data_IF_808272151787
#
_entry.id   IF_808272151787
#
_cell.length_a   1.000
_cell.length_b   1.000
_cell.length_c   1.000
_cell.angle_alpha   90.00
_cell.angle_beta   90.00
_cell.angle_gamma   90.00
#
_symmetry.space_group_name_H-M   'P 1'
#
loop_
_entity.id
_entity.type
_entity.pdbx_description
1 polymer ?
#
# COMPACT_ATOMS: atom_id res chain seq x y z
N UNK A 1 -21.01 -26.72 0.65
CA UNK A 1 -19.59 -26.04 1.05
C UNK A 1 -19.19 -26.77 2.20
N UNK A 2 -17.84 -27.01 2.50
CA UNK A 2 -17.60 -26.87 4.05
C UNK A 2 -16.73 -25.54 4.42
N UNK A 3 -17.43 -24.87 5.19
CA UNK A 3 -16.72 -23.79 5.92
C UNK A 3 -15.40 -23.89 6.60
N UNK A 4 -14.44 -22.93 5.67
CA UNK A 4 -12.89 -22.99 6.09
C UNK A 4 -12.94 -22.22 7.48
N UNK A 5 -12.74 -22.46 8.95
CA UNK A 5 -12.06 -21.96 9.71
C UNK A 5 -10.90 -21.07 9.76
N UNK A 6 -11.22 -19.76 9.51
CA UNK A 6 -10.12 -18.64 9.17
C UNK A 6 -9.34 -19.08 10.39
N UNK A 7 -7.40 -18.83 10.88
CA UNK A 7 -7.40 -18.86 11.90
C UNK A 7 -7.12 -17.36 12.95
N UNK A 8 -8.24 -17.41 14.39
CA UNK A 8 -8.53 -16.02 14.59
C UNK A 8 -7.08 -15.59 15.92
N UNK A 9 -6.59 -16.89 16.57
CA UNK A 9 -5.35 -16.69 17.22
C UNK A 9 -3.91 -16.37 17.03
N UNK A 10 -3.27 -15.97 16.26
CA UNK A 10 -2.07 -15.69 15.46
C UNK A 10 -1.10 -16.45 17.19
N UNK A 11 -1.28 -15.83 18.10
CA UNK A 11 -0.17 -15.61 19.20
C UNK A 11 0.28 -17.18 19.11
N UNK A 12 0.00 -18.24 19.12
CA UNK A 12 0.70 -19.52 18.68
C UNK A 12 2.05 -19.29 17.69
N UNK A 13 2.28 -18.30 17.18
CA UNK A 13 3.51 -18.33 16.10
C UNK A 13 4.02 -17.15 16.98
N UNK A 14 5.23 -17.60 16.75
CA UNK A 14 6.33 -17.12 17.40
C UNK A 14 7.37 -15.83 16.72
N UNK A 15 7.37 -15.63 15.73
CA UNK A 15 7.77 -14.77 14.49
C UNK A 15 6.11 -14.95 13.10
N UNK A 16 5.27 -14.55 13.34
CA UNK A 16 4.19 -14.43 12.43
C UNK A 16 4.72 -13.76 11.07
N UNK A 17 4.36 -14.67 9.83
CA UNK A 17 4.85 -13.40 9.15
C UNK A 17 3.22 -13.75 7.75
N UNK A 18 2.99 -12.10 8.02
CA UNK A 18 2.00 -12.20 7.04
C UNK A 18 1.85 -11.74 5.63
N UNK A 19 1.17 -12.24 4.66
CA UNK A 19 1.26 -12.12 3.37
C UNK A 19 -0.31 -12.24 2.70
N UNK A 20 0.12 -11.53 1.43
CA UNK A 20 -1.17 -11.46 0.73
C UNK A 20 -1.29 -11.64 -0.52
N UNK A 21 -1.50 -13.05 -0.80
CA UNK A 21 -1.82 -13.59 -2.30
C UNK A 21 -2.46 -12.43 -3.20
N UNK A 22 -1.88 -12.34 -3.94
CA UNK A 22 -3.22 -11.56 -5.18
C UNK A 22 -2.79 -12.87 -6.96
N UNK A 23 -4.51 -12.12 -7.39
CA UNK A 23 -4.53 -13.02 -8.60
C UNK A 23 -4.88 -12.15 -9.53
N UNK A 24 -5.34 -12.02 -10.70
CA UNK A 24 -5.83 -11.45 -11.22
C UNK A 24 -5.36 -11.32 -12.47
N UNK A 25 -6.55 -11.17 -14.03
CA UNK A 25 -6.81 -11.35 -15.17
C UNK A 25 -7.78 -10.18 -15.49
N UNK A 26 -6.92 -9.34 -16.96
CA UNK A 26 -8.40 -8.92 -17.20
C UNK A 26 -9.17 -7.62 -16.84
N UNK A 27 -8.12 -6.97 -15.92
CA UNK A 27 -8.94 -6.01 -14.96
C UNK A 27 -7.53 -5.57 -14.50
N UNK A 28 -7.70 -4.08 -14.20
CA UNK A 28 -6.86 -3.50 -13.12
C UNK A 28 -7.39 -3.10 -11.61
N UNK A 29 -6.68 -3.32 -10.76
CA UNK A 29 -6.92 -3.42 -9.65
C UNK A 29 -5.89 -2.91 -8.35
N UNK A 30 -6.13 -2.17 -7.55
CA UNK A 30 -5.18 -1.85 -6.40
C UNK A 30 -5.95 -2.17 -5.13
N UNK A 31 -4.57 -3.01 -4.47
CA UNK A 31 -4.83 -3.83 -3.18
C UNK A 31 -4.33 -2.93 -2.14
N UNK A 32 -5.12 -2.81 -1.69
CA UNK A 32 -5.64 -2.39 0.15
C UNK A 32 -5.54 -2.98 1.39
N UNK A 33 -4.89 -2.74 2.78
CA UNK A 33 -4.65 -3.55 3.66
C UNK A 33 -4.88 -2.35 4.84
N UNK A 34 -6.06 -2.08 5.46
CA UNK A 34 -6.45 -1.37 6.64
C UNK A 34 -6.74 0.11 5.83
N UNK A 35 -7.16 -0.22 4.52
CA UNK A 35 -6.82 1.18 3.89
C UNK A 35 -5.57 1.77 3.12
N UNK A 36 -4.45 0.91 3.57
CA UNK A 36 -3.33 1.06 3.11
C UNK A 36 -2.84 0.60 1.44
N UNK A 37 -2.95 1.33 0.71
CA UNK A 37 -2.10 0.56 -0.41
C UNK A 37 -1.23 -0.41 -0.71
N UNK A 38 -0.85 -1.34 -1.22
CA UNK A 38 0.05 -2.33 -0.85
C UNK A 38 1.01 -2.85 -2.25
N UNK A 39 -0.15 -3.03 -3.47
CA UNK A 39 0.21 -3.43 -4.66
C UNK A 39 -1.18 -2.51 -5.68
N UNK A 40 -0.49 -2.12 -6.88
CA UNK A 40 -1.38 -1.59 -7.81
C UNK A 40 -1.16 -2.44 -9.06
N UNK A 41 -1.81 -3.19 -9.82
CA UNK A 41 -1.88 -3.26 -10.74
C UNK A 41 -2.39 -2.70 -12.09
N UNK A 42 -1.43 -2.07 -12.83
CA UNK A 42 -2.03 -1.67 -14.14
C UNK A 42 -1.57 -2.40 -15.67
N UNK A 43 -2.26 -3.46 -15.76
CA UNK A 43 -2.30 -4.23 -16.63
C UNK A 43 -1.32 -5.05 -17.39
N UNK A 44 -0.32 -4.94 -16.26
CA UNK A 44 1.12 -5.83 -16.84
C UNK A 44 0.70 -7.27 -17.13
N UNK A 45 -0.66 -7.73 -17.24
CA UNK A 45 -1.38 -9.27 -17.75
C UNK A 45 -1.94 -10.10 -16.53
N UNK A 46 -1.59 -11.22 -16.47
CA UNK A 46 -1.67 -12.29 -15.37
C UNK A 46 -0.57 -12.55 -14.56
N UNK A 47 -0.72 -12.19 -13.50
CA UNK A 47 -0.19 -12.40 -12.30
C UNK A 47 -0.18 -13.31 -10.99
N UNK A 48 0.14 -13.98 -10.25
CA UNK A 48 0.25 -14.39 -9.08
C UNK A 48 1.76 -14.23 -8.30
N UNK A 49 1.13 -13.28 -7.30
CA UNK A 49 2.17 -12.95 -6.11
C UNK A 49 2.06 -12.65 -4.84
N UNK A 50 2.81 -13.38 -4.18
CA UNK A 50 2.80 -13.04 -2.72
C UNK A 50 3.87 -11.56 -1.87
N UNK A 51 2.96 -10.82 -1.43
CA UNK A 51 3.34 -9.67 -0.95
C UNK A 51 3.06 -9.76 0.88
N UNK A 52 4.67 -9.58 1.28
CA UNK A 52 4.26 -9.32 3.05
C UNK A 52 3.59 -7.88 3.01
N UNK A 53 2.75 -7.76 4.47
CA UNK A 53 2.20 -6.80 4.30
C UNK A 53 2.37 -6.81 6.68
N UNK A 54 3.43 -7.03 7.20
CA UNK A 54 3.34 -7.21 7.93
C UNK A 54 3.29 -5.86 8.93
N UNK A 55 4.05 -5.08 8.42
CA UNK A 55 4.07 -3.46 8.45
C UNK A 55 2.16 -2.28 8.45
N UNK A 56 1.26 -3.52 7.85
CA UNK A 56 -0.14 -2.86 7.66
C UNK A 56 -0.95 -3.48 8.66
N UNK A 57 -0.65 -4.42 9.11
CA UNK A 57 -1.32 -5.41 10.08
C UNK A 57 -1.35 -4.65 11.50
N UNK A 58 -3.09 -4.81 12.02
CA UNK A 58 -2.58 -4.04 13.35
C UNK A 58 -3.75 -5.27 14.09
N UNK A 59 -3.46 -5.19 15.44
CA UNK A 59 -3.96 -5.65 16.69
C UNK A 59 -5.46 -5.36 16.63
N UNK A 60 -5.91 -6.26 16.03
CA UNK A 60 -7.28 -6.38 16.31
C UNK A 60 -8.27 -7.20 14.65
N UNK A 61 -9.45 -6.57 14.28
CA UNK A 61 -9.99 -6.28 13.15
C UNK A 61 -9.33 -6.06 11.77
N UNK A 62 -8.84 -6.31 10.95
CA UNK A 62 -8.09 -5.95 9.47
C UNK A 62 -9.19 -5.78 8.50
N UNK A 63 -8.94 -5.36 7.87
CA UNK A 63 -9.82 -4.85 6.43
C UNK A 63 -9.09 -5.12 5.04
N UNK A 64 -9.13 -6.05 4.42
CA UNK A 64 -8.84 -6.33 3.25
C UNK A 64 -9.83 -6.01 2.04
N UNK A 65 -9.49 -4.88 1.15
CA UNK A 65 -10.12 -4.67 0.24
C UNK A 65 -9.32 -4.76 -1.31
N UNK A 66 -10.18 -4.42 -2.31
CA UNK A 66 -9.58 -4.38 -3.34
C UNK A 66 -10.45 -3.76 -4.43
N UNK A 67 -10.19 -2.22 -4.64
CA UNK A 67 -10.78 -1.64 -5.80
C UNK A 67 -10.53 -1.98 -7.50
N UNK A 68 -11.50 -2.54 -8.06
CA UNK A 68 -10.88 -3.03 -9.53
C UNK A 68 -11.95 -2.17 -10.42
N UNK A 69 -10.79 -1.76 -11.54
CA UNK A 69 -11.42 -0.74 -13.04
C UNK A 69 -11.23 -1.61 -14.31
N UNK A 70 -11.80 -1.43 -15.09
CA UNK A 70 -11.50 -1.82 -16.27
C UNK A 70 -10.55 -1.33 -16.98
N UNK A 71 -9.94 -2.03 -18.05
CA UNK A 71 -8.88 -1.91 -18.54
C UNK A 71 -8.81 -0.66 -19.47
N UNK A 72 -7.59 -0.11 -19.70
CA UNK A 72 -7.78 0.77 -20.59
C UNK A 72 -6.51 0.99 -21.35
N UNK A 73 -7.31 0.97 -23.17
CA UNK A 73 -6.54 1.44 -24.18
C UNK A 73 -6.00 2.66 -24.38
N UNK A 74 -5.25 2.75 -24.71
CA UNK A 74 -4.36 4.74 -25.13
C UNK A 74 -5.28 5.28 -24.62
N UNK A 75 -4.84 6.12 -23.17
CA UNK A 75 -4.98 6.54 -21.92
C UNK A 75 -6.87 6.68 -22.03
N UNK A 76 -7.49 5.91 -22.74
CA UNK A 76 -9.06 6.17 -22.53
C UNK A 76 -9.78 4.70 -21.68
N UNK A 77 -10.06 5.17 -20.63
CA UNK A 77 -10.46 4.24 -19.69
C UNK A 77 -11.94 3.39 -20.52
N UNK A 78 -12.26 2.43 -20.57
CA UNK A 78 -13.30 1.60 -21.12
C UNK A 78 -14.46 2.03 -20.01
N UNK A 79 -15.56 2.44 -20.64
CA UNK A 79 -16.78 2.83 -19.44
C UNK A 79 -17.59 1.04 -19.30
N UNK A 80 -16.96 -0.07 -19.78
CA UNK A 80 -16.92 -1.27 -19.20
C UNK A 80 -16.11 -2.27 -19.27
N UNK A 81 -16.72 -3.52 -19.06
CA UNK A 81 -15.24 -4.54 -18.34
C UNK A 81 -15.89 -5.32 -20.16
N UNK A 82 -14.36 -5.76 -20.68
CA UNK A 82 -14.37 -6.00 -22.15
C UNK A 82 -14.56 -7.73 -22.10
N UNK A 83 -13.68 -7.55 -21.07
CA UNK A 83 -13.01 -9.26 -20.45
C UNK A 83 -14.29 -9.73 -19.60
N UNK A 84 -14.90 -10.44 -20.13
CA UNK A 84 -15.82 -11.16 -19.48
C UNK A 84 -15.72 -12.12 -18.53
N UNK A 85 -14.82 -12.76 -18.54
CA UNK A 85 -13.54 -13.68 -17.63
C UNK A 85 -12.74 -12.60 -16.65
N UNK A 86 -12.78 -11.29 -16.27
CA UNK A 86 -12.29 -10.53 -15.58
C UNK A 86 -12.38 -11.15 -13.94
N UNK A 87 -11.16 -10.85 -13.12
CA UNK A 87 -11.30 -11.55 -12.13
C UNK A 87 -9.94 -10.84 -11.20
N UNK A 88 -10.34 -10.34 -10.44
CA UNK A 88 -9.19 -10.14 -9.22
C UNK A 88 -9.35 -10.81 -7.66
N UNK A 89 -8.48 -11.34 -7.10
CA UNK A 89 -8.44 -12.42 -6.52
C UNK A 89 -7.45 -11.81 -4.75
N UNK A 90 -7.38 -11.36 -3.61
CA UNK A 90 -6.92 -11.37 -2.58
C UNK A 90 -7.45 -12.23 -1.04
N UNK A 91 -6.38 -12.96 -0.78
CA UNK A 91 -6.14 -13.49 0.70
C UNK A 91 -4.56 -13.29 1.43
N UNK A 92 -5.48 -13.07 2.20
CA UNK A 92 -4.50 -12.68 3.68
C UNK A 92 -4.18 -13.89 4.33
N UNK A 93 -2.74 -14.46 4.41
CA UNK A 93 -2.28 -15.61 4.92
C UNK A 93 -1.47 -15.03 6.44
N UNK A 94 -1.51 -15.89 7.44
CA UNK A 94 0.03 -15.90 8.19
C UNK A 94 0.77 -17.32 7.82
N UNK A 95 2.03 -17.25 8.40
CA UNK A 95 2.32 -18.76 9.19
C UNK A 95 3.98 -18.09 9.71
N UNK A 96 4.55 -19.46 10.45
CA UNK A 96 6.21 -18.65 10.93
C UNK A 96 6.65 -18.37 9.99
N UNK A 97 7.42 -17.17 10.39
CA UNK A 97 8.63 -16.79 9.78
C UNK A 97 9.60 -17.92 9.11
N UNK A 98 10.08 -18.17 8.24
CA UNK A 98 10.79 -19.13 7.25
C UNK A 98 10.31 -20.55 7.23
N UNK A 99 9.23 -20.50 7.70
CA UNK A 99 8.25 -22.17 7.33
C UNK A 99 7.62 -21.87 6.03
N UNK A 100 7.45 -22.95 5.48
CA UNK A 100 7.56 -23.45 3.98
C UNK A 100 5.70 -22.61 3.25
N UNK A 101 5.78 -22.54 2.16
CA UNK A 101 4.09 -22.03 2.09
C UNK A 101 3.14 -22.92 1.93
N UNK A 102 2.75 -24.15 2.27
CA UNK A 102 1.74 -24.90 2.44
C UNK A 102 1.65 -25.09 4.05
N UNK A 103 2.42 -24.52 4.59
CA UNK A 103 2.10 -24.15 6.32
C UNK A 103 1.60 -23.39 6.91
N UNK A 104 0.57 -22.37 5.71
CA UNK A 104 0.09 -20.77 5.91
C UNK A 104 -1.15 -21.26 6.35
N UNK A 105 -1.83 -20.48 7.26
CA UNK A 105 -3.17 -20.43 7.34
C UNK A 105 -3.83 -19.34 7.13
N UNK A 106 -4.80 -19.56 6.29
CA UNK A 106 -6.08 -18.50 6.07
C UNK A 106 -6.47 -17.33 6.83
N UNK A 107 -6.48 -16.03 6.95
CA UNK A 107 -6.98 -15.45 7.73
C UNK A 107 -8.21 -14.96 7.01
N UNK A 108 -8.08 -14.31 5.48
CA UNK A 108 -9.63 -13.72 5.16
C UNK A 108 -9.05 -13.83 3.64
N UNK A 109 -10.48 -14.33 2.95
CA UNK A 109 -10.14 -13.95 1.58
C UNK A 109 -11.96 -13.27 0.59
N UNK A 110 -11.39 -12.62 -0.79
CA UNK A 110 -12.00 -11.75 -1.11
C UNK A 110 -11.91 -12.15 -2.97
N UNK A 111 -12.67 -12.27 -3.57
CA UNK A 111 -12.82 -12.77 -4.81
C UNK A 111 -13.79 -12.01 -5.64
N UNK A 112 -13.65 -10.60 -7.05
CA UNK A 112 -14.41 -10.54 -7.46
C UNK A 112 -14.22 -10.99 -9.12
N UNK A 113 -15.69 -10.81 -9.71
CA UNK A 113 -16.09 -11.04 -11.16
C UNK A 113 -16.48 -9.63 -11.32
N UNK A 114 -15.53 -8.39 -11.91
CA UNK A 114 -16.59 -7.40 -11.98
C UNK A 114 -16.93 -7.34 -13.45
N UNK A 115 -16.69 -7.89 -14.23
CA UNK A 115 -17.74 -8.15 -15.20
C UNK A 115 -19.19 -8.63 -15.37
N UNK A 116 -19.57 -8.89 -13.82
CA UNK A 116 -20.75 -10.41 -13.95
C UNK A 116 -21.53 -8.67 -12.77
N UNK A 117 -22.93 -9.54 -13.18
CA UNK A 117 -23.45 -8.77 -12.21
C UNK A 117 -23.67 -8.42 -10.56
N UNK A 118 -24.22 -7.43 -10.05
CA UNK A 118 -23.56 -7.46 -8.67
C UNK A 118 -23.87 -8.93 -7.68
N UNK A 119 -25.05 -9.11 -7.97
CA UNK A 119 -25.47 -10.07 -7.50
C UNK A 119 -24.66 -11.61 -7.40
N UNK A 120 -24.18 -11.93 -8.57
CA UNK A 120 -22.92 -12.87 -8.90
C UNK A 120 -21.08 -12.34 -8.88
N UNK A 121 -20.68 -11.29 -8.46
CA UNK A 121 -19.78 -10.86 -8.84
C UNK A 121 -18.75 -11.12 -7.24
N UNK A 122 -19.52 -11.56 -6.38
CA UNK A 122 -18.37 -11.82 -5.55
C UNK A 122 -18.51 -13.63 -5.14
N UNK A 123 -19.67 -13.96 -5.37
CA UNK A 123 -19.81 -15.40 -5.03
C UNK A 123 -18.48 -16.84 -4.43
N UNK A 124 -17.98 -16.49 -5.29
CA UNK A 124 -16.71 -16.80 -5.41
C UNK A 124 -15.74 -16.86 -4.40
N UNK A 125 -15.85 -15.76 -3.36
CA UNK A 125 -15.21 -15.89 -2.13
C UNK A 125 -15.27 -17.04 -1.15
N UNK A 126 -14.20 -17.10 -0.27
CA UNK A 126 -14.10 -18.37 0.38
C UNK A 126 -15.29 -18.02 1.56
N UNK A 127 -16.33 -19.15 1.50
CA UNK A 127 -17.38 -19.03 2.85
C UNK A 127 -15.97 -19.05 4.27
N UNK A 128 -16.14 -18.06 5.16
CA UNK A 128 -15.10 -18.50 6.10
C UNK A 128 -16.24 -18.23 7.88
N UNK A 129 -16.13 -19.61 8.20
CA UNK A 129 -17.26 -19.72 9.49
C UNK A 129 -17.09 -18.37 10.32
N UNK A 130 -18.22 -17.31 10.70
CA UNK A 130 -18.32 -16.64 11.84
C UNK A 130 -17.93 -15.05 10.84
N UNK A 131 -17.11 -14.80 9.97
CA UNK A 131 -16.95 -13.91 9.04
C UNK A 131 -17.86 -13.38 8.09
N UNK A 132 -17.91 -12.02 8.38
CA UNK A 132 -19.31 -11.25 7.78
C UNK A 132 -18.69 -11.58 6.16
N UNK A 133 -20.02 -11.09 4.90
CA UNK A 133 -19.30 -11.44 3.99
C UNK A 133 -19.27 -10.46 3.43
N UNK A 134 -18.49 -10.45 2.07
CA UNK A 134 -17.26 -9.43 1.63
C UNK A 134 -18.56 -8.13 0.86
N UNK A 135 -18.72 -7.40 1.53
CA UNK A 135 -18.90 -6.15 1.17
C UNK A 135 -18.82 -5.34 -0.68
N UNK A 136 -19.36 -5.29 -1.33
CA UNK A 136 -19.35 -4.35 -2.89
C UNK A 136 -19.68 -2.88 -2.59
N UNK A 137 -19.17 -2.48 -3.29
CA UNK A 137 -19.31 -0.82 -3.59
C UNK A 137 -19.27 -0.19 -4.54
N UNK A 138 -20.17 -0.62 -5.23
CA UNK A 138 -20.41 0.16 -7.05
C UNK A 138 -20.42 1.68 -6.99
N UNK A 139 -21.14 2.70 -6.13
CA UNK A 139 -21.00 3.83 -5.65
C UNK A 139 -19.58 4.94 -5.35
N UNK A 140 -18.87 4.12 -5.04
CA UNK A 140 -17.29 4.49 -4.76
C UNK A 140 -16.88 5.49 -5.59
N UNK A 141 -16.96 7.02 -5.42
CA UNK A 141 -16.00 7.93 -5.72
C UNK A 141 -15.43 7.55 -6.78
N UNK A 142 -15.22 7.88 -8.37
CA UNK A 142 -14.03 7.56 -8.64
C UNK A 142 -13.02 7.87 -8.89
N UNK A 143 -11.71 7.07 -8.87
CA UNK A 143 -10.39 7.55 -8.43
C UNK A 143 -9.59 7.17 -9.84
N UNK A 144 -9.16 8.22 -9.48
CA UNK A 144 -7.70 8.66 -10.61
C UNK A 144 -6.58 7.46 -10.85
N UNK A 145 -6.25 6.75 -11.97
CA UNK A 145 -5.34 5.65 -11.53
C UNK A 145 -3.97 6.25 -12.75
N UNK A 146 -3.10 6.10 -12.91
CA UNK A 146 -1.94 6.53 -14.05
C UNK A 146 -2.61 6.41 -15.32
N UNK A 147 -2.52 7.90 -15.91
CA UNK A 147 -2.96 7.77 -17.09
C UNK A 147 -4.61 7.99 -17.01
N UNK A 148 -5.53 7.39 -16.45
CA UNK A 148 -7.03 7.80 -16.56
C UNK A 148 -7.21 7.67 -15.69
N UNK A 149 -9.12 8.41 -15.99
CA UNK A 149 -9.93 8.38 -14.45
C UNK A 149 -10.88 7.12 -14.94
N UNK A 150 -10.90 6.14 -14.01
CA UNK A 150 -11.70 5.31 -13.92
C UNK A 150 -13.12 5.56 -13.81
N UNK A 151 -14.24 6.19 -14.47
CA UNK A 151 -15.41 6.12 -13.56
C UNK A 151 -15.81 4.86 -13.52
N UNK A 152 -15.79 3.75 -14.04
CA UNK A 152 -16.40 2.51 -13.22
C UNK A 152 -15.38 1.95 -12.67
N UNK A 153 -16.18 1.84 -11.10
CA UNK A 153 -15.28 0.86 -9.90
C UNK A 153 -16.23 0.08 -9.33
N UNK A 154 -15.27 -0.67 -8.55
CA UNK A 154 -15.86 -1.64 -7.98
C UNK A 154 -15.35 -2.15 -6.66
N UNK A 155 -15.39 -1.59 -5.36
CA UNK A 155 -15.05 -1.91 -4.39
C UNK A 155 -15.25 -3.17 -3.45
N UNK A 156 -14.63 -3.93 -3.41
CA UNK A 156 -14.82 -5.32 -2.58
C UNK A 156 -13.88 -5.02 -1.34
N UNK A 157 -14.46 -5.25 0.05
CA UNK A 157 -14.00 -5.34 1.25
C UNK A 157 -14.59 -6.80 1.97
N UNK A 158 -13.65 -7.14 3.17
CA UNK A 158 -14.35 -8.00 3.81
C UNK A 158 -13.10 -7.87 5.43
N UNK A 159 -13.71 -7.47 6.34
CA UNK A 159 -13.38 -7.63 7.84
C UNK A 159 -12.90 -8.94 8.21
N UNK A 160 -11.25 -9.01 8.63
CA UNK A 160 -11.18 -10.37 9.01
C UNK A 160 -11.80 -10.43 10.76
N UNK A 161 -11.76 -11.81 11.09
CA UNK A 161 -12.07 -12.18 13.01
C UNK A 161 -10.66 -11.22 13.47
N UNK A 162 -11.22 -10.97 14.32
CA UNK A 162 -10.40 -10.50 15.63
C UNK A 162 -8.93 -10.98 16.09
N UNK A 163 -7.63 -10.84 14.72
CA UNK A 163 -6.37 -11.45 14.94
C UNK A 163 -5.99 -10.61 16.08
N UNK A 164 -5.15 -11.14 16.87
CA UNK A 164 -3.98 -11.09 17.98
C UNK A 164 -2.69 -10.79 17.53
N UNK A 165 -1.91 -9.94 17.03
CA UNK A 165 -0.58 -9.71 16.33
C UNK A 165 0.29 -9.50 17.10
N UNK A 166 1.68 -10.14 17.53
CA UNK A 166 2.65 -9.54 18.18
C UNK A 166 3.63 -8.35 17.88
N UNK A 167 2.70 -7.80 17.24
CA UNK A 167 2.91 -6.32 16.54
C UNK A 167 2.57 -5.35 17.67
N UNK A 168 3.07 -4.13 17.75
CA UNK A 168 2.50 -3.27 18.72
C UNK A 168 2.02 -2.76 17.94
N UNK A 169 1.11 -1.62 18.94
CA UNK A 169 0.34 -0.68 18.52
C UNK A 169 0.76 0.69 17.65
N UNK A 170 1.13 0.31 16.38
CA UNK A 170 1.97 1.68 15.59
C UNK A 170 1.71 3.11 15.93
N UNK A 171 2.28 3.69 16.14
CA UNK A 171 2.19 5.29 16.23
C UNK A 171 0.98 5.47 15.42
N UNK A 172 1.48 5.61 13.95
CA UNK A 172 0.15 6.13 13.26
C UNK A 172 -1.10 5.71 13.25
N UNK A 173 -1.60 5.07 14.25
CA UNK A 173 -2.94 4.70 14.67
C UNK A 173 -3.70 5.73 15.66
N UNK A 174 -2.39 6.00 16.39
CA UNK A 174 -2.72 7.22 17.36
C UNK A 174 -2.84 8.78 16.38
N UNK A 175 -1.95 8.78 15.66
CA UNK A 175 -1.99 9.98 15.16
C UNK A 175 -2.89 11.04 14.48
N UNK A 176 -3.21 12.04 14.32
CA UNK A 176 -3.93 13.01 14.52
C UNK A 176 -4.57 12.89 13.00
N UNK A 177 -5.99 13.00 12.94
CA UNK A 177 -6.60 13.03 11.33
C UNK A 177 -6.19 13.63 10.29
N UNK A 178 -5.93 13.52 9.74
CA UNK A 178 -5.80 14.21 8.07
C UNK A 178 -6.92 14.09 7.43
N UNK A 179 -7.01 15.60 7.15
CA UNK A 179 -8.38 15.64 6.18
C UNK A 179 -7.29 16.06 4.84
N UNK A 180 -7.84 15.73 4.03
CA UNK A 180 -8.16 16.19 2.31
C UNK A 180 -7.42 18.22 2.29
N UNK A 181 -6.75 18.80 2.48
CA UNK A 181 -6.79 20.18 2.64
C UNK A 181 -5.44 20.70 2.40
N UNK A 182 -5.73 22.31 1.68
CA UNK A 182 -4.37 22.68 1.45
C UNK A 182 -3.41 23.10 2.37
N UNK A 183 -3.48 23.05 3.72
CA UNK A 183 -3.19 23.60 5.07
C UNK A 183 -2.02 21.94 5.07
N UNK A 184 -2.73 20.76 5.00
CA UNK A 184 -2.34 19.34 5.20
C UNK A 184 -1.46 19.25 4.36
N UNK A 185 -1.96 19.58 2.65
CA UNK A 185 -0.65 19.57 1.27
C UNK A 185 0.44 20.48 1.74
N UNK A 186 0.31 21.47 2.26
CA UNK A 186 1.45 22.20 2.19
C UNK A 186 2.72 22.03 3.52
N UNK A 187 1.87 21.80 4.75
CA UNK A 187 2.77 21.05 5.67
C UNK A 187 3.59 19.83 5.30
N UNK A 188 2.78 19.20 4.64
CA UNK A 188 3.45 17.70 4.24
C UNK A 188 4.28 18.00 3.43
N UNK A 189 4.54 18.88 2.48
CA UNK A 189 5.14 19.58 1.24
C UNK A 189 6.18 20.28 1.49
N UNK A 190 7.01 20.22 3.19
CA UNK A 190 7.60 21.15 4.17
C UNK A 190 8.34 20.14 4.47
N UNK A 191 7.49 18.87 4.93
CA UNK A 191 8.33 17.47 5.22
C UNK A 191 8.77 17.13 4.21
N UNK A 192 8.71 17.12 3.27
CA UNK A 192 9.12 16.58 1.97
C UNK A 192 10.65 17.15 1.35
N UNK A 193 10.28 18.82 1.65
CA UNK A 193 11.52 19.36 1.50
C UNK A 193 13.17 19.28 2.17
N UNK A 194 12.30 18.84 3.84
CA UNK A 194 13.35 18.68 4.73
C UNK A 194 14.18 16.69 4.33
N UNK A 195 13.40 16.14 3.96
CA UNK A 195 13.89 14.75 3.30
C UNK A 195 14.74 15.31 2.17
N UNK A 196 14.05 15.94 1.05
CA UNK A 196 15.30 16.28 0.05
C UNK A 196 16.44 16.85 0.54
N UNK A 197 16.40 17.58 1.79
CA UNK A 197 17.53 18.33 2.15
C UNK A 197 18.42 17.69 2.47
N UNK A 198 18.56 16.82 3.25
CA UNK A 198 19.03 15.21 4.11
C UNK A 198 19.30 15.02 3.01
N UNK A 199 19.01 14.36 1.98
CA UNK A 199 19.01 13.38 0.73
C UNK A 199 20.49 14.66 -0.20
N UNK A 200 19.93 15.10 -0.40
CA UNK A 200 20.91 16.62 -0.97
C UNK A 200 22.39 16.47 -0.40
N UNK A 201 22.40 16.87 1.01
CA UNK A 201 23.81 17.11 1.98
C UNK A 201 24.41 16.16 1.99
N UNK A 202 23.34 14.69 1.61
CA UNK A 202 23.93 13.04 1.64
C UNK A 202 24.49 13.27 3.37
N UNK A 203 23.77 13.70 4.09
CA UNK A 203 23.82 13.72 5.82
C UNK A 203 23.20 12.23 6.39
N UNK A 204 24.07 11.58 6.65
CA UNK A 204 23.80 9.73 6.91
C UNK A 204 23.46 10.03 8.45
N UNK A 205 23.58 10.99 9.20
CA UNK A 205 22.67 11.45 10.84
C UNK A 205 21.54 11.51 10.87
N UNK A 206 20.99 12.71 9.84
CA UNK A 206 19.99 13.21 9.78
C UNK A 206 19.10 12.51 8.84
N UNK A 207 19.30 11.68 7.95
CA UNK A 207 18.39 10.20 7.67
C UNK A 207 18.47 9.41 8.19
N UNK A 208 19.71 8.67 8.71
CA UNK A 208 19.22 7.47 10.00
C UNK A 208 18.12 8.20 11.05
N UNK A 209 18.13 9.38 11.63
CA UNK A 209 17.04 10.06 12.16
C UNK A 209 16.02 9.92 11.82
N UNK A 210 15.63 10.46 10.28
CA UNK A 210 14.36 10.87 10.14
C UNK A 210 13.84 9.44 9.57
N UNK A 211 14.35 8.53 8.95
CA UNK A 211 13.83 7.54 8.59
C UNK A 211 13.83 6.17 10.17
N UNK A 212 14.05 6.55 11.63
CA UNK A 212 13.95 5.83 12.37
C UNK A 212 12.80 4.85 12.51
N UNK A 213 11.26 5.59 12.35
CA UNK A 213 10.10 4.78 12.67
C UNK A 213 9.45 3.66 11.35
N UNK A 214 10.48 4.22 10.25
CA UNK A 214 10.68 2.83 9.09
C UNK A 214 11.41 1.91 9.17
N UNK A 215 12.99 2.14 9.94
CA UNK A 215 13.79 1.36 10.22
C UNK A 215 13.30 0.17 11.26
N UNK A 216 12.34 0.39 12.62
CA UNK A 216 11.82 0.21 13.50
C UNK A 216 10.97 -0.56 13.22
N UNK A 217 9.75 -0.61 12.49
CA UNK A 217 8.82 -1.04 11.75
C UNK A 217 9.24 -2.16 10.86
N UNK A 218 10.15 -2.03 10.41
CA UNK A 218 11.45 -3.14 9.49
C UNK A 218 11.89 -4.24 10.41
N UNK A 219 12.32 -3.78 11.53
CA UNK A 219 13.10 -4.23 12.50
C UNK A 219 12.43 -5.12 13.08
N UNK A 220 10.87 -4.78 13.27
CA UNK A 220 9.69 -5.30 14.01
C UNK A 220 9.22 -6.66 13.20
N UNK A 221 8.84 -6.59 12.33
CA UNK A 221 8.06 -7.29 11.13
C UNK A 221 9.31 -8.53 10.54
N UNK A 222 10.46 -7.86 10.58
CA UNK A 222 10.94 -8.58 9.77
C UNK A 222 12.07 -9.62 10.73
N UNK A 223 11.35 -9.48 12.35
CA UNK A 223 12.09 -9.71 13.36
C UNK A 223 13.96 -9.69 13.56
N UNK A 224 14.58 -8.66 12.77
CA UNK A 224 15.84 -8.13 13.05
C UNK A 224 16.22 -8.12 14.55
N UNK A 225 17.40 -8.57 14.71
CA UNK A 225 18.29 -8.39 16.33
C UNK A 225 18.24 -6.91 16.52
N UNK A 226 18.57 -5.74 15.67
CA UNK A 226 18.69 -4.95 15.78
C UNK A 226 18.46 -3.54 14.73
N UNK A 227 18.75 -2.48 14.94
CA UNK A 227 18.08 -1.44 14.33
C UNK A 227 19.03 -1.13 13.07
N UNK A 228 20.72 -1.43 13.37
CA UNK A 228 21.60 -1.33 12.46
C UNK A 228 21.06 -2.35 11.00
N UNK A 229 20.51 -3.55 11.25
CA UNK A 229 20.31 -4.30 10.18
C UNK A 229 19.02 -3.96 9.44
N UNK A 230 18.23 -3.29 9.96
CA UNK A 230 17.19 -2.54 9.47
C UNK A 230 17.76 -1.81 8.46
N UNK A 231 18.73 -0.83 9.31
CA UNK A 231 19.03 0.46 8.05
C UNK A 231 20.03 -0.75 7.04
N UNK A 232 20.67 -1.10 7.41
CA UNK A 232 21.22 -2.19 6.27
C UNK A 232 19.72 -2.68 4.92
N UNK A 233 19.12 -3.18 5.23
CA UNK A 233 18.05 -3.36 4.63
C UNK A 233 17.09 -2.71 3.92
N UNK A 234 17.27 -1.28 4.34
CA UNK A 234 16.87 0.26 3.95
C UNK A 234 17.60 0.40 2.44
N UNK A 235 19.00 0.39 2.54
CA UNK A 235 19.98 0.19 1.76
C UNK A 235 19.90 2.11 1.60
N UNK A 236 20.12 2.79 3.13
CA UNK A 236 19.70 4.42 2.72
C UNK A 236 20.75 5.26 1.69
N UNK A 237 21.88 4.60 1.86
CA UNK A 237 23.13 5.31 0.91
C UNK A 237 23.07 4.89 -0.53
N UNK A 238 22.50 3.75 -0.64
CA UNK A 238 22.55 2.84 -2.11
C UNK A 238 22.29 4.20 -3.47
N UNK A 239 21.55 5.68 -2.81
CA UNK A 239 21.28 6.25 -4.15
C UNK A 239 22.70 7.38 -4.32
N UNK A 240 23.59 7.46 -2.95
CA UNK A 240 24.51 9.23 -3.46
C UNK A 240 25.78 7.58 -3.41
N UNK A 241 25.91 6.59 -3.16
CA UNK A 241 26.75 5.47 -4.21
C UNK A 241 27.07 5.00 -5.20
N UNK A 242 25.77 4.92 -5.81
CA UNK A 242 25.66 4.94 -7.08
C UNK A 242 25.93 5.64 -8.00
N UNK A 243 26.71 5.42 -9.19
CA UNK A 243 27.19 5.39 -10.51
C UNK A 243 26.23 5.62 -11.60
N UNK A 244 24.90 5.27 -11.45
CA UNK A 244 23.84 4.93 -12.08
C UNK A 244 22.58 6.32 -11.74
N UNK A 245 22.43 6.10 -10.47
CA UNK A 245 21.05 6.22 -9.90
C UNK A 245 21.93 8.20 -9.51
N UNK A 246 21.08 9.32 -9.44
CA UNK A 246 21.46 10.88 -8.45
C UNK A 246 20.38 10.55 -8.39
N UNK A 247 19.84 11.97 -7.57
CA UNK A 247 19.36 12.98 -6.68
C UNK A 247 18.90 14.02 -8.00
N UNK A 248 17.50 14.14 -8.39
CA UNK A 248 17.28 14.76 -9.34
C UNK A 248 16.83 16.31 -9.11
N UNK A 249 15.12 16.54 -8.68
CA UNK A 249 14.88 17.44 -8.74
C UNK A 249 13.96 17.50 -7.29
N UNK A 250 13.65 18.52 -6.63
CA UNK A 250 12.79 18.91 -5.79
C UNK A 250 11.34 19.32 -6.26
N UNK A 251 10.06 18.93 -6.78
CA UNK A 251 8.93 19.29 -7.47
C UNK A 251 8.29 20.08 -6.60
N UNK A 252 7.74 21.13 -6.55
CA UNK A 252 7.06 22.30 -6.32
C UNK A 252 7.01 23.20 -7.03
N UNK A 253 6.01 24.34 -6.56
CA UNK A 253 4.79 25.17 -7.46
C UNK A 253 4.20 25.05 -8.25
N UNK A 254 4.68 25.87 -9.94
CA UNK A 254 3.84 25.49 -11.16
C UNK A 254 4.59 24.01 -11.28
N UNK A 255 5.21 23.47 -11.33
CA UNK A 255 5.96 22.26 -11.70
C UNK A 255 4.90 21.07 -11.06
N UNK A 256 4.58 21.58 -9.87
CA UNK A 256 3.49 20.52 -9.01
C UNK A 256 1.89 20.56 -9.65
N UNK A 257 2.05 21.76 -10.10
CA UNK A 257 0.88 21.69 -10.57
C UNK A 257 0.30 21.24 -12.16
N UNK A 258 1.54 21.23 -12.72
CA UNK A 258 1.22 20.95 -14.17
C UNK A 258 1.52 19.37 -14.18
N UNK A 259 1.98 18.61 -13.08
CA UNK A 259 2.14 17.47 -12.87
C UNK A 259 0.90 16.69 -11.78
N UNK A 260 0.39 18.01 -11.35
CA UNK A 260 -0.98 17.08 -10.48
C UNK A 260 -0.79 16.70 -9.04
N UNK A 261 0.54 17.40 -8.66
CA UNK A 261 0.35 16.30 -7.48
C UNK A 261 -0.46 17.49 -6.38
N UNK A 262 -1.23 16.08 -5.54
CA UNK A 262 -2.40 15.78 -5.01
C UNK A 262 -1.73 15.39 -3.64
N UNK A 263 -2.72 15.60 -2.04
CA UNK A 263 -2.67 15.10 -1.05
C UNK A 263 -3.17 14.09 -1.27
N UNK A 264 -2.48 12.48 -1.08
CA UNK A 264 -3.41 11.40 -1.03
C UNK A 264 -3.44 10.68 0.46
N UNK A 265 -4.55 10.95 1.03
CA UNK A 265 -4.85 10.42 2.75
C UNK A 265 -5.21 8.77 2.51
N UNK A 266 -4.67 8.23 3.19
CA UNK A 266 -4.77 6.86 3.24
C UNK A 266 -4.77 6.27 4.82
N UNK A 267 -5.09 5.13 5.07
CA UNK A 267 -5.20 4.67 6.54
C UNK A 267 -6.57 5.12 7.59
N UNK A 268 -7.61 5.35 6.77
CA UNK A 268 -9.12 5.90 7.64
C UNK A 268 -8.58 7.38 7.89
N UNK A 269 -7.76 7.94 7.43
CA UNK A 269 -7.24 10.03 7.44
C UNK A 269 -6.34 9.50 8.62
N UNK A 270 -5.38 8.35 8.36
CA UNK A 270 -4.25 8.66 9.62
C UNK A 270 -2.50 8.59 8.72
N UNK A 271 -2.74 8.56 7.47
CA UNK A 271 -1.71 8.66 6.42
C UNK A 271 -1.55 9.56 5.49
N UNK A 272 -0.72 10.11 5.22
CA UNK A 272 -0.89 11.05 3.88
C UNK A 272 0.33 11.05 3.23
N UNK A 273 0.55 10.81 1.45
CA UNK A 273 1.69 11.23 0.47
C UNK A 273 0.86 12.55 -0.49
N UNK A 274 2.39 13.17 -1.17
CA UNK A 274 1.98 13.75 -2.07
C UNK A 274 2.23 12.94 -3.26
N UNK A 275 1.35 13.13 -3.99
CA UNK A 275 1.54 12.13 -5.31
C UNK A 275 0.82 12.58 -6.52
N UNK A 276 1.06 12.32 -7.97
CA UNK A 276 0.46 12.70 -8.89
C UNK A 276 -0.38 11.36 -9.08
N UNK A 277 -1.40 11.19 -10.41
CA UNK A 277 -1.68 10.19 -10.97
C UNK A 277 -0.56 8.90 -11.41
N UNK A 278 0.21 9.48 -11.80
CA UNK A 278 0.92 8.45 -12.58
C UNK A 278 2.50 8.18 -11.68
N UNK A 279 1.67 8.30 -9.93
CA UNK A 279 2.51 8.36 -8.77
C UNK A 279 3.71 8.71 -8.71
N UNK A 280 4.08 9.59 -9.19
CA UNK A 280 5.22 10.71 -9.21
C UNK A 280 5.03 11.51 -7.51
N UNK A 281 5.91 11.57 -6.98
CA UNK A 281 5.85 12.04 -5.89
C UNK A 281 7.11 13.05 -5.90
N UNK A 282 6.91 14.31 -4.41
CA UNK A 282 7.74 15.72 -5.06
C UNK A 282 9.46 15.22 -4.76
N UNK A 283 10.27 14.22 -4.01
CA UNK A 283 11.10 14.05 -4.46
C UNK A 283 11.44 13.22 -5.66
N UNK A 284 12.67 13.35 -6.59
CA UNK A 284 12.85 12.50 -8.00
C UNK A 284 14.25 12.39 -7.63
N UNK A 285 14.38 10.96 -8.12
CA UNK A 285 15.86 10.37 -8.49
C UNK A 285 15.42 10.04 -10.41
N UNK A 286 16.41 9.83 -10.95
CA UNK A 286 17.06 9.66 -12.40
C UNK A 286 18.07 8.53 -12.29
N UNK A 287 17.88 7.89 -13.59
CA UNK A 287 18.93 6.67 -13.27
C UNK A 287 19.41 7.28 -14.95
N UNK A 288 20.79 7.51 -14.46
CA UNK A 288 21.80 8.63 -15.15
C UNK A 288 21.83 8.83 -17.32
N UNK A 289 22.19 7.45 -17.51
CA UNK A 289 22.04 6.96 -18.89
C UNK A 289 20.80 6.70 -19.52
N UNK A 290 19.88 6.33 -19.04
CA UNK A 290 18.53 6.10 -19.31
C UNK A 290 17.14 7.40 -18.93
N UNK A 291 17.64 8.05 -18.43
CA UNK A 291 17.25 9.19 -17.77
C UNK A 291 15.58 8.86 -17.43
N UNK A 292 15.88 7.81 -16.67
CA UNK A 292 14.57 6.90 -16.34
C UNK A 292 14.13 7.35 -14.57
N UNK A 293 12.73 8.01 -14.55
CA UNK A 293 13.04 8.40 -12.77
C UNK A 293 12.43 7.18 -12.32
N UNK A 294 13.22 7.02 -10.87
CA UNK A 294 12.90 6.52 -10.26
C UNK A 294 11.85 6.49 -8.94
N UNK A 295 10.96 6.05 -8.67
CA UNK A 295 9.80 6.34 -8.01
C UNK A 295 9.83 5.49 -6.54
N UNK A 296 10.47 6.56 -6.00
CA UNK A 296 10.29 6.00 -4.31
C UNK A 296 9.24 6.57 -3.57
N UNK A 297 8.73 5.97 -2.62
CA UNK A 297 7.42 5.71 -1.98
C UNK A 297 7.62 6.49 -0.41
N UNK A 298 7.22 7.47 -0.29
CA UNK A 298 7.01 7.93 1.03
C UNK A 298 5.62 8.37 1.10
N UNK A 299 5.68 7.79 2.38
CA UNK A 299 3.90 8.12 3.64
C UNK A 299 4.64 8.46 4.44
N UNK A 300 3.89 8.94 5.17
CA UNK A 300 3.98 9.57 6.59
C UNK A 300 2.61 9.84 7.17
N UNK A 301 2.35 9.61 8.24
CA UNK A 301 1.96 10.33 9.30
C UNK A 301 1.90 11.41 9.94
N UNK A 302 0.90 12.08 11.00
CA UNK A 302 0.60 13.81 11.46
C UNK A 302 0.63 12.74 12.94
N UNK A 303 1.73 13.40 13.59
CA UNK A 303 2.15 12.55 15.14
C UNK A 303 1.11 13.75 16.13
N UNK A 304 0.44 13.05 17.84
CA UNK A 304 0.15 14.03 18.04
C UNK A 304 0.57 15.34 18.37
N UNK A 305 1.59 15.51 18.27
CA UNK A 305 2.77 17.43 18.19
C UNK A 305 1.96 17.87 16.94
N UNK A 306 1.81 17.40 15.62
CA UNK A 306 1.43 18.04 14.66
C UNK A 306 2.55 17.56 13.55
N UNK A 307 3.22 16.96 13.78
CA UNK A 307 4.95 16.58 13.56
C UNK A 307 4.82 15.65 12.33
N UNK A 308 4.98 15.84 10.88
CA UNK A 308 5.39 15.09 10.31
C UNK A 308 6.19 13.47 10.19
N UNK A 309 6.04 12.26 10.38
CA UNK A 309 6.86 11.11 10.59
C UNK A 309 6.99 10.30 9.11
N UNK A 310 7.44 9.97 8.93
CA UNK A 310 8.35 9.21 7.29
C UNK A 310 8.32 7.78 8.00
N UNK A 311 7.31 6.97 7.46
CA UNK A 311 6.86 6.14 7.92
C UNK A 311 7.13 4.48 6.60
N UNK A 312 6.68 4.76 5.59
CA UNK A 312 6.82 4.14 4.64
C UNK A 312 7.11 4.49 3.19
#
# INVERSE_FOLDING_TARGET
MNDIQAATDTTEYKKPYYTVQISYAGTGAEFRLNDIPFYLENFSGQVDVEIPVGDKMIDGVNVLSIIAFPYAEDDNSMEDWTHTDARVEAILYVREKGFPKDARQLLTHIKLYPARNPEAAAIESSVISEQEAPVLDYDSQPRQFPGSVFHKQIVISRKTHKIKTPFPRWEWQDGQVIEDSMENYNSLLEAYRQEYVIHQKQDLTALKKSTYKLADTLRLVNYYSNLEKAYDSLNLTESWESQDQELFEFIEGEKSKNIGLKLEVVANGKMARITSDDKVQPILYIIKKSQILVKYKYLFYKNNQGEWVYIL
#
